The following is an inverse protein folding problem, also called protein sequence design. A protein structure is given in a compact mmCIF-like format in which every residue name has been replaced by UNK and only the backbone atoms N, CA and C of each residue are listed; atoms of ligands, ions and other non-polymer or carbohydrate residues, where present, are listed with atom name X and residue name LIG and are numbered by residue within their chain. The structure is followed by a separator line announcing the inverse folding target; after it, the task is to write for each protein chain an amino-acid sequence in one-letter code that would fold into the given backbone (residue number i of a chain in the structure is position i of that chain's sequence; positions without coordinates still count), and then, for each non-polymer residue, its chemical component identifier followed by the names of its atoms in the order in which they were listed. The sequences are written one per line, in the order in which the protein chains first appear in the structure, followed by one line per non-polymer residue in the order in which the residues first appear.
data_IF_950853486111
#
_entry.id   IF_950853486111
#
_cell.length_a   1.000
_cell.length_b   1.000
_cell.length_c   1.000
_cell.angle_alpha   90.00
_cell.angle_beta   90.00
_cell.angle_gamma   90.00
#
_symmetry.space_group_name_H-M   'P 1'
#
loop_
_entity.id
_entity.type
_entity.pdbx_description
1 polymer ?
#
# COMPACT_ATOMS: atom_id res chain seq x y z
N UNK A 1 -2.54 -4.79 21.86
CA UNK A 1 -3.27 -6.34 21.52
C UNK A 1 -2.86 -6.67 20.33
N UNK A 2 -2.62 -7.48 19.69
CA UNK A 2 -1.77 -8.45 18.20
C UNK A 2 -2.69 -7.74 17.27
N UNK A 3 -2.34 -7.47 16.61
CA UNK A 3 -3.04 -7.13 15.30
C UNK A 3 -3.32 -8.74 14.68
N UNK A 4 -4.90 -8.51 13.72
CA UNK A 4 -4.88 -9.93 13.40
C UNK A 4 -4.09 -10.47 11.86
N UNK A 5 -2.82 -10.88 12.06
CA UNK A 5 -2.22 -11.41 11.13
C UNK A 5 -2.65 -13.04 10.40
N UNK A 6 -3.29 -13.04 8.99
CA UNK A 6 -3.62 -14.03 8.56
C UNK A 6 -3.02 -14.50 7.01
N UNK A 7 -2.25 -15.51 7.04
CA UNK A 7 -1.66 -16.17 6.10
C UNK A 7 -2.00 -16.81 5.40
N UNK A 8 -2.06 -16.88 3.92
CA UNK A 8 -2.34 -17.86 2.64
C UNK A 8 -1.52 -18.04 1.90
N UNK A 9 -1.69 -19.17 1.53
CA UNK A 9 -0.29 -19.59 0.30
C UNK A 9 -1.29 -19.17 -1.46
N UNK A 10 -0.34 -18.74 -1.88
CA UNK A 10 -0.96 -18.70 -3.45
C UNK A 10 -2.45 -19.55 -4.06
N UNK A 11 -2.28 -20.47 -3.61
CA UNK A 11 -3.62 -21.63 -3.77
C UNK A 11 -4.45 -21.69 -3.49
N UNK A 12 -4.55 -20.67 -2.18
CA UNK A 12 -5.87 -20.56 -1.25
C UNK A 12 -6.31 -19.20 -1.59
N UNK A 13 -5.52 -18.45 -2.09
CA UNK A 13 -7.05 -17.26 -3.02
C UNK A 13 -8.35 -17.30 -2.38
N UNK A 14 -9.08 -18.72 -2.91
CA UNK A 14 -10.19 -17.92 -2.62
C UNK A 14 -10.60 -17.96 -1.15
N UNK A 15 -9.55 -18.28 -0.25
CA UNK A 15 -9.82 -18.40 1.29
C UNK A 15 -9.42 -16.76 1.63
N UNK A 16 -8.70 -16.43 0.77
CA UNK A 16 -8.38 -15.04 1.53
C UNK A 16 -9.30 -14.26 0.67
N UNK A 17 -9.99 -14.25 0.00
CA UNK A 17 -11.04 -13.44 -0.95
C UNK A 17 -11.98 -13.51 -0.04
N UNK A 18 -12.98 -14.47 0.72
CA UNK A 18 -13.82 -14.70 1.73
C UNK A 18 -13.44 -14.64 3.09
N UNK A 19 -12.51 -14.38 3.55
CA UNK A 19 -11.58 -14.24 4.60
C UNK A 19 -11.52 -12.35 4.74
N UNK A 20 -11.66 -11.84 3.65
CA UNK A 20 -11.45 -10.31 3.24
C UNK A 20 -12.81 -9.61 2.99
N UNK A 21 -13.77 -10.65 2.59
CA UNK A 21 -15.16 -10.43 2.52
C UNK A 21 -15.64 -9.97 3.73
N UNK A 22 -15.20 -10.70 4.49
CA UNK A 22 -15.57 -10.92 6.39
C UNK A 22 -15.32 -9.49 7.14
N UNK A 23 -13.87 -8.72 6.76
CA UNK A 23 -13.15 -7.71 7.12
C UNK A 23 -13.14 -6.13 6.46
N UNK A 24 -13.03 -6.45 5.25
CA UNK A 24 -12.96 -5.13 4.80
C UNK A 24 -14.12 -4.30 4.39
N UNK A 25 -15.42 -4.91 5.06
CA UNK A 25 -16.46 -3.75 5.27
C UNK A 25 -16.50 -3.20 6.78
N UNK A 26 -15.79 -3.54 7.65
CA UNK A 26 -15.03 -2.99 9.04
C UNK A 26 -14.02 -2.32 8.79
N UNK A 27 -13.52 -2.40 8.09
CA UNK A 27 -11.52 -2.72 8.56
C UNK A 27 -10.83 -2.50 6.97
N UNK A 28 -9.70 -1.18 7.30
CA UNK A 28 -9.07 -1.40 6.12
C UNK A 28 -7.95 -2.60 6.06
N UNK A 29 -7.80 -3.33 5.33
CA UNK A 29 -6.63 -4.54 4.86
C UNK A 29 -5.87 -4.15 4.11
N UNK A 30 -4.44 -4.70 4.91
CA UNK A 30 -2.99 -4.27 4.22
C UNK A 30 -2.89 -5.97 3.71
N UNK A 31 -2.50 -6.53 2.77
CA UNK A 31 -1.80 -7.52 2.12
C UNK A 31 -0.14 -6.80 1.55
N UNK A 32 1.07 -7.52 2.16
CA UNK A 32 1.76 -7.87 1.74
C UNK A 32 2.32 -9.33 0.95
N UNK A 33 2.77 -9.45 -0.60
CA UNK A 33 2.14 -10.50 -1.31
C UNK A 33 3.65 -10.91 -1.90
N UNK A 34 4.14 -11.97 -2.50
CA UNK A 34 5.02 -12.55 -2.62
C UNK A 34 4.69 -13.22 -3.74
N UNK A 35 5.40 -13.01 -5.06
CA UNK A 35 5.39 -13.55 -6.03
C UNK A 35 5.47 -13.80 -7.18
N UNK A 36 5.43 -13.38 -8.61
CA UNK A 36 5.98 -13.42 -9.89
C UNK A 36 5.32 -12.88 -10.96
N UNK A 37 6.04 -12.14 -11.51
CA UNK A 37 5.11 -11.37 -12.39
C UNK A 37 4.89 -11.80 -13.57
N UNK A 38 3.12 -12.06 -14.54
CA UNK A 38 2.92 -12.58 -15.21
C UNK A 38 3.93 -12.26 -16.57
N UNK A 39 4.15 -11.41 -17.14
CA UNK A 39 4.50 -10.70 -18.18
C UNK A 39 6.18 -11.24 -18.27
N UNK A 40 6.86 -11.17 -17.22
CA UNK A 40 8.17 -11.32 -17.07
C UNK A 40 9.25 -12.31 -16.40
N UNK A 41 7.94 -12.96 -15.75
CA UNK A 41 8.18 -13.93 -14.76
C UNK A 41 9.44 -14.07 -13.63
N UNK A 42 9.21 -12.58 -13.23
CA UNK A 42 9.95 -11.74 -12.56
C UNK A 42 9.93 -11.67 -11.28
N UNK A 43 10.18 -12.35 -10.54
CA UNK A 43 10.00 -12.53 -8.53
C UNK A 43 9.72 -11.45 -8.27
N UNK A 44 8.71 -10.46 -7.39
CA UNK A 44 8.48 -9.41 -6.91
C UNK A 44 7.69 -9.72 -5.72
N UNK A 45 8.50 -8.69 -4.73
CA UNK A 45 7.42 -8.36 -3.48
C UNK A 45 6.51 -7.04 -3.26
N UNK A 46 5.74 -6.48 -2.80
CA UNK A 46 4.74 -5.86 -3.17
C UNK A 46 3.99 -5.55 -1.58
N UNK A 47 3.65 -4.47 -1.05
CA UNK A 47 2.93 -4.31 -0.10
C UNK A 47 1.65 -3.23 -0.67
N UNK A 48 0.12 -3.51 -0.09
CA UNK A 48 -0.93 -2.44 -0.35
C UNK A 48 -2.06 -2.75 0.04
N UNK A 49 -2.99 -1.67 -0.11
CA UNK A 49 -4.51 -1.71 0.70
C UNK A 49 -5.17 -2.27 -0.08
N UNK A 50 -5.95 -3.89 0.07
CA UNK A 50 -6.93 -3.92 -0.02
C UNK A 50 -7.96 -3.32 -0.97
N UNK A 51 -8.29 -3.47 -2.15
CA UNK A 51 -9.42 -2.10 -2.68
C UNK A 51 -10.47 -3.12 -3.18
N UNK A 52 -10.21 -4.34 -3.22
CA UNK A 52 -11.42 -5.18 -4.40
C UNK A 52 -10.94 -7.12 -4.23
N UNK A 53 -11.47 -7.78 -3.81
CA UNK A 53 -11.85 -9.05 -3.72
C UNK A 53 -12.93 -9.77 -4.84
N UNK A 54 -12.73 -10.04 -5.82
CA UNK A 54 -13.58 -11.02 -6.83
C UNK A 54 -13.34 -12.31 -7.16
N UNK A 55 -14.93 -12.54 -6.22
CA UNK A 55 -15.07 -14.15 -6.52
C UNK A 55 -15.29 -14.73 -7.73
N UNK A 56 -14.29 -15.86 -8.81
CA UNK A 56 -14.15 -16.12 -10.03
C UNK A 56 -15.45 -16.96 -10.24
N UNK A 57 -16.54 -16.23 -10.22
CA UNK A 57 -18.10 -16.70 -10.48
C UNK A 57 -17.98 -16.04 -12.22
N UNK A 58 -17.17 -17.22 -12.73
CA UNK A 58 -16.98 -17.01 -14.40
C UNK A 58 -15.47 -16.18 -14.87
N UNK A 59 -14.90 -15.44 -13.83
CA UNK A 59 -13.73 -15.04 -13.83
C UNK A 59 -12.84 -15.65 -13.28
N UNK A 60 -11.29 -15.50 -13.58
CA UNK A 60 -10.29 -15.48 -12.45
C UNK A 60 -10.66 -14.99 -11.26
N UNK A 61 -10.56 -15.84 -10.05
CA UNK A 61 -10.35 -15.08 -8.32
C UNK A 61 -9.45 -14.01 -8.12
N UNK A 62 -9.21 -13.26 -8.18
CA UNK A 62 -8.47 -11.83 -8.39
C UNK A 62 -8.30 -11.52 -6.84
N UNK A 63 -7.17 -10.30 -6.63
CA UNK A 63 -7.64 -9.35 -5.45
C UNK A 63 -6.75 -8.27 -6.50
N UNK A 64 -7.60 -6.92 -6.37
CA UNK A 64 -6.95 -5.71 -6.23
C UNK A 64 -6.44 -5.12 -5.48
N UNK A 65 -5.10 -4.70 -5.51
CA UNK A 65 -4.30 -4.20 -4.52
C UNK A 65 -3.82 -2.87 -5.14
N UNK A 66 -4.04 -1.53 -4.20
CA UNK A 66 -3.40 -0.59 -4.05
C UNK A 66 -1.92 -0.02 -3.58
N UNK A 67 -0.60 -0.41 -4.12
CA UNK A 67 -0.03 -0.51 -3.91
C UNK A 67 0.67 0.87 -3.14
N UNK A 68 1.75 0.56 -1.55
CA UNK A 68 2.08 2.26 -0.98
C UNK A 68 2.81 2.97 -1.49
N UNK A 69 3.71 1.95 -2.95
CA UNK A 69 4.80 2.53 -3.24
C UNK A 69 4.72 2.13 -5.00
N UNK A 70 4.68 3.38 -5.97
CA UNK A 70 5.18 2.65 -7.33
C UNK A 70 6.03 1.92 -7.44
N UNK A 71 6.27 0.50 -7.91
CA UNK A 71 6.96 0.31 -8.60
C UNK A 71 7.67 0.64 -9.93
N UNK A 72 8.91 0.21 -10.44
CA UNK A 72 9.25 0.80 -11.45
C UNK A 72 8.75 0.14 -12.66
N UNK A 73 8.63 -1.27 -12.40
CA UNK A 73 8.14 -2.69 -13.25
C UNK A 73 6.48 -2.42 -13.59
N UNK A 74 5.76 -1.41 -13.07
CA UNK A 74 4.60 -1.19 -13.85
C UNK A 74 3.80 0.67 -13.70
N UNK A 75 3.49 1.46 -14.61
CA UNK A 75 2.83 2.49 -14.51
C UNK A 75 1.81 2.41 -13.82
N UNK A 76 1.14 1.93 -13.12
CA UNK A 76 0.04 1.58 -12.57
C UNK A 76 -0.14 1.46 -10.99
N UNK A 77 -0.71 1.96 -10.10
CA UNK A 77 -0.90 1.78 -8.87
C UNK A 77 -1.76 0.70 -8.19
N UNK A 78 -2.55 0.63 -9.36
CA UNK A 78 -3.44 -0.65 -8.68
C UNK A 78 -3.32 -1.89 -9.36
N UNK A 79 -3.09 -3.18 -8.74
CA UNK A 79 -2.08 -4.30 -9.87
C UNK A 79 -3.45 -5.63 -9.16
N UNK A 80 -3.64 -6.76 -10.19
CA UNK A 80 -4.15 -7.12 -9.79
C UNK A 80 -3.24 -8.46 -9.97
N UNK A 81 -3.68 -9.24 -8.39
CA UNK A 81 -2.90 -10.33 -7.90
C UNK A 81 -3.69 -11.51 -8.16
N UNK A 82 -3.61 -12.62 -8.92
CA UNK A 82 -4.05 -14.15 -8.63
C UNK A 82 -3.26 -14.96 -8.37
N UNK A 83 -3.89 -16.31 -8.50
CA UNK A 83 -3.36 -17.69 -8.17
C UNK A 83 -1.88 -17.52 -8.59
N UNK A 84 -0.84 -18.59 -8.70
CA UNK A 84 -0.34 -19.32 -9.08
C UNK A 84 -0.23 -19.50 -10.97
N UNK A 85 -1.06 -20.06 -10.99
CA UNK A 85 -1.35 -20.70 -12.28
C UNK A 85 -2.77 -19.71 -12.90
N UNK A 86 -2.28 -18.44 -12.33
CA UNK A 86 -3.69 -17.53 -13.18
C UNK A 86 -3.13 -16.94 -14.68
N UNK A 87 -4.20 -16.81 -15.39
CA UNK A 87 -4.09 -16.29 -16.93
C UNK A 87 -4.07 -14.86 -17.18
N UNK A 88 -4.17 -14.46 -18.12
CA UNK A 88 -4.67 -13.05 -18.52
C UNK A 88 -5.53 -12.33 -17.96
N UNK A 89 -5.06 -11.27 -17.75
CA UNK A 89 -5.48 -10.19 -16.85
C UNK A 89 -4.85 -9.99 -15.48
N UNK A 90 -3.94 -11.07 -15.09
CA UNK A 90 -3.62 -10.84 -14.28
C UNK A 90 -2.01 -10.14 -13.78
N UNK A 91 -1.76 -9.09 -13.09
CA UNK A 91 -0.68 -8.26 -13.21
C UNK A 91 0.90 -9.38 -12.20
N UNK A 92 0.39 -10.56 -11.19
CA UNK A 92 1.23 -10.76 -10.45
C UNK A 92 0.50 -12.24 -10.32
N UNK A 93 1.15 -13.55 -10.28
CA UNK A 93 0.68 -14.53 -9.71
C UNK A 93 1.08 -14.62 -8.44
N UNK A 94 0.62 -14.37 -7.36
CA UNK A 94 1.18 -14.75 -5.93
C UNK A 94 0.88 -16.12 -5.75
N UNK A 95 2.84 -16.65 -5.04
CA UNK A 95 3.10 -17.38 -4.32
C UNK A 95 2.72 -17.18 -3.06
N UNK A 96 2.79 -16.40 -1.94
CA UNK A 96 2.81 -16.09 -0.72
C UNK A 96 1.48 -14.74 -0.24
N UNK A 97 0.82 -14.83 0.31
CA UNK A 97 -0.46 -13.60 0.84
C UNK A 97 -0.11 -13.11 2.75
N UNK A 98 0.00 -12.41 2.96
CA UNK A 98 0.27 -12.03 4.22
C UNK A 98 -0.76 -10.69 4.41
N UNK A 99 -2.07 -10.86 5.04
CA UNK A 99 -2.74 -9.44 5.47
C UNK A 99 -2.86 -9.69 6.70
N UNK A 100 -2.89 -7.93 6.77
CA UNK A 100 -3.10 -7.22 7.99
C UNK A 100 -4.53 -6.79 8.04
N UNK A 101 -5.40 -7.09 9.01
CA UNK A 101 -6.46 -6.16 9.50
C UNK A 101 -5.87 -5.06 10.56
N UNK A 102 -5.98 -3.36 9.61
CA UNK A 102 -5.66 -2.52 10.62
C UNK A 102 -6.79 -1.90 10.78
N UNK A 103 -7.50 -1.46 11.85
CA UNK A 103 -8.67 -0.65 12.40
C UNK A 103 -8.85 0.79 11.41
N UNK A 104 -9.90 1.13 10.65
CA UNK A 104 -10.11 2.30 10.15
C UNK A 104 -9.42 3.63 10.74
N UNK A 105 -8.99 4.27 10.55
CA UNK A 105 -7.82 4.95 11.15
C UNK A 105 -6.73 5.09 11.81
N UNK A 106 -5.97 4.02 11.17
CA UNK A 106 -5.14 4.04 11.46
C UNK A 106 -4.19 3.71 10.56
N UNK A 107 -4.11 4.29 9.75
CA UNK A 107 -3.26 4.76 8.03
C UNK A 107 -2.89 6.07 9.07
N UNK A 108 -1.43 6.24 9.50
CA UNK A 108 -1.05 7.23 10.15
C UNK A 108 -0.90 8.13 9.11
N UNK A 109 -1.23 9.04 9.37
CA UNK A 109 -1.61 10.65 8.59
C UNK A 109 0.11 10.60 7.86
N UNK A 110 0.01 10.75 7.15
CA UNK A 110 1.93 10.42 6.61
C UNK A 110 2.23 11.94 6.75
N UNK A 111 2.78 11.92 7.74
CA UNK A 111 4.21 12.64 8.64
C UNK A 111 4.07 14.01 7.72
N UNK A 112 3.41 15.11 7.47
CA UNK A 112 4.15 16.21 6.65
C UNK A 112 5.08 16.66 7.49
N UNK A 113 6.10 16.25 6.59
CA UNK A 113 7.55 16.35 6.98
C UNK A 113 7.79 17.84 6.67
N UNK A 114 7.78 18.75 7.02
CA UNK A 114 8.10 20.36 6.89
C UNK A 114 8.56 20.38 8.38
N UNK A 115 9.79 19.92 9.06
CA UNK A 115 10.52 20.07 9.80
C UNK A 115 11.33 20.47 9.07
N UNK A 116 11.40 21.90 8.41
CA UNK A 116 12.65 22.79 8.43
C UNK A 116 11.97 24.53 8.09
N UNK A 117 12.27 25.25 8.27
CA UNK A 117 13.88 25.76 9.28
C UNK A 117 13.87 26.20 11.10
N UNK A 118 14.22 26.61 11.78
CA UNK A 118 14.76 26.65 12.72
C UNK A 118 15.90 27.46 12.33
N UNK A 119 16.13 28.47 11.73
CA UNK A 119 17.70 29.22 12.09
C UNK A 119 17.11 30.60 11.12
N UNK A 120 17.22 31.06 11.79
CA UNK A 120 17.51 32.78 11.60
C UNK A 120 17.10 33.71 13.13
N UNK A 121 18.26 33.32 14.09
CA UNK A 121 18.28 34.20 15.14
C UNK A 121 19.06 35.54 14.16
N UNK A 122 18.05 36.69 14.42
CA UNK A 122 18.32 37.76 13.60
C UNK A 122 17.73 39.07 14.00
N UNK A 123 17.35 39.06 15.67
CA UNK A 123 16.48 40.04 16.25
C UNK A 123 17.30 41.39 16.95
N UNK A 124 18.23 41.29 16.52
CA UNK A 124 19.62 42.40 17.31
C UNK A 124 20.20 43.24 16.02
N UNK A 125 19.46 43.93 14.84
CA UNK A 125 20.10 44.66 14.45
C UNK A 125 19.19 45.67 13.73
N UNK A 126 18.58 46.78 14.40
CA UNK A 126 18.19 47.58 14.01
C UNK A 126 17.89 48.99 14.93
N UNK A 127 18.88 49.09 15.41
CA UNK A 127 19.10 50.46 16.42
C UNK A 127 20.68 50.86 16.21
N UNK A 128 20.54 51.41 14.81
CA UNK A 128 21.91 52.19 14.20
C UNK A 128 21.97 52.95 13.10
N UNK A 129 21.68 54.71 13.09
CA UNK A 129 21.40 55.52 12.33
C UNK A 129 20.13 55.60 11.22
N UNK A 130 19.52 56.52 11.79
CA UNK A 130 18.72 58.26 11.21
C UNK A 130 18.00 58.98 11.60
N UNK A 131 18.58 59.63 12.48
CA UNK A 131 18.37 61.21 12.61
C UNK A 131 19.78 62.03 13.06
N UNK A 132 20.13 62.02 11.82
CA UNK A 132 21.05 62.95 11.56
C UNK A 132 20.32 63.80 10.61
N UNK A 133 19.07 64.68 10.11
CA UNK A 133 19.22 65.56 9.23
C UNK A 133 17.77 65.57 9.64
N UNK A 134 16.89 66.42 10.30
CA UNK A 134 15.80 67.76 10.71
C UNK A 134 16.28 68.43 11.74
#
# INVERSE_FOLDING_TARGET
MSEPKQYFRGEDLGKAVEWLKKHMQSADVIAEIEGTLVDTGAQVSCSGLVIQAEDGFGKPESLVIRLDKKPRWTSEQMISIGKPNAGKGIDVAAKELFMVVKARGQHEERRRSSTRDRRYDDRDYRDSRDRRYR
#
